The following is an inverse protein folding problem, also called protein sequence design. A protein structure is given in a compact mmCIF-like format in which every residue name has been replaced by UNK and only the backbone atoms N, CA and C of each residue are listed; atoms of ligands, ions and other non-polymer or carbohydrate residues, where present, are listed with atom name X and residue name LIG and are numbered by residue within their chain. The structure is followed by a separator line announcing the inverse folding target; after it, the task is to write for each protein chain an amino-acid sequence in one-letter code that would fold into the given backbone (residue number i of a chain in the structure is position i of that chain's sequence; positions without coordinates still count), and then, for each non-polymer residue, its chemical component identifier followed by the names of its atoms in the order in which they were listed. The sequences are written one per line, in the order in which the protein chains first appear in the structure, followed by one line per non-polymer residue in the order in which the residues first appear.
data_IF_660821813685
#
_entry.id   IF_660821813685
#
_cell.length_a   1.000
_cell.length_b   1.000
_cell.length_c   1.000
_cell.angle_alpha   90.00
_cell.angle_beta   90.00
_cell.angle_gamma   90.00
#
_symmetry.space_group_name_H-M   'P 1'
#
loop_
_entity.id
_entity.type
_entity.pdbx_description
1 polymer ?
#
# COMPACT_ATOMS: atom_id res chain seq x y z
N UNK A 1 12.36 -22.43 -4.45
CA UNK A 1 10.96 -21.41 -4.98
C UNK A 1 10.85 -20.32 -5.51
N UNK A 2 10.47 -20.33 -6.63
CA UNK A 2 10.04 -19.41 -7.71
C UNK A 2 10.51 -18.19 -7.11
N UNK A 3 11.89 -17.60 -7.40
CA UNK A 3 12.26 -15.78 -7.32
C UNK A 3 11.02 -15.01 -8.39
N UNK A 4 9.76 -14.63 -7.74
CA UNK A 4 9.05 -14.07 -9.45
C UNK A 4 9.84 -12.80 -9.76
N UNK A 5 10.10 -12.33 -10.61
CA UNK A 5 10.30 -11.36 -11.42
C UNK A 5 9.42 -10.27 -11.56
N UNK A 6 9.60 -8.74 -11.40
CA UNK A 6 10.44 -8.16 -11.28
C UNK A 6 10.64 -8.09 -9.19
N UNK A 7 11.19 -8.67 -8.76
CA UNK A 7 11.27 -9.44 -6.98
C UNK A 7 10.60 -8.34 -6.11
N UNK A 8 10.92 -6.84 -6.98
CA UNK A 8 10.55 -5.75 -5.76
C UNK A 8 8.94 -5.33 -5.94
N UNK A 9 8.22 -5.95 -6.82
CA UNK A 9 6.70 -6.20 -7.16
C UNK A 9 6.66 -6.97 -5.90
N UNK A 10 6.41 -8.66 -5.99
CA UNK A 10 6.37 -9.41 -5.58
C UNK A 10 6.49 -9.15 -4.05
N UNK A 11 7.68 -8.95 -3.29
CA UNK A 11 8.07 -8.35 -1.83
C UNK A 11 7.25 -7.10 -1.42
N UNK A 12 6.78 -6.70 -2.33
CA UNK A 12 5.71 -5.50 -2.33
C UNK A 12 4.12 -6.07 -2.05
N UNK A 13 3.88 -6.76 -3.10
CA UNK A 13 2.83 -7.83 -2.67
C UNK A 13 2.31 -8.63 -1.61
N UNK A 14 3.69 -9.53 -1.54
CA UNK A 14 3.85 -9.74 -0.32
C UNK A 14 3.55 -9.11 1.29
N UNK A 15 3.95 -7.94 1.11
CA UNK A 15 3.79 -7.01 2.47
C UNK A 15 2.37 -6.65 2.32
N UNK A 16 1.65 -6.42 1.23
CA UNK A 16 0.28 -6.34 1.55
C UNK A 16 -0.86 -7.40 1.73
N UNK A 17 -0.07 -8.47 0.85
CA UNK A 17 -1.14 -9.71 1.54
C UNK A 17 -1.19 -10.34 3.62
N UNK A 18 -0.41 -9.45 3.96
CA UNK A 18 -0.27 -9.85 5.35
C UNK A 18 -1.11 -8.83 6.02
N UNK A 19 -1.81 -7.63 5.64
CA UNK A 19 -2.90 -6.54 6.01
C UNK A 19 -3.83 -7.02 5.88
N UNK A 20 -4.92 -8.16 7.08
CA UNK A 20 -5.75 -8.20 6.97
C UNK A 20 -6.79 -7.31 6.53
N UNK A 21 -7.30 -7.68 5.56
CA UNK A 21 -8.65 -6.69 4.72
C UNK A 21 -9.71 -7.55 4.63
N UNK A 22 -10.23 -7.67 5.92
CA UNK A 22 -12.16 -8.28 5.90
C UNK A 22 -12.89 -7.10 5.24
N UNK A 23 -14.03 -7.32 4.22
CA UNK A 23 -14.79 -6.62 3.72
C UNK A 23 -15.79 -5.32 5.08
N UNK A 24 -15.59 -4.26 4.63
CA UNK A 24 -16.01 -2.90 5.80
C UNK A 24 -14.98 -3.25 6.93
N UNK A 25 -13.35 -3.44 6.85
CA UNK A 25 -12.35 -3.08 7.80
C UNK A 25 -11.29 -2.66 6.84
N UNK A 26 -11.27 -1.63 6.05
CA UNK A 26 -10.56 -1.55 5.01
C UNK A 26 -9.43 -0.78 5.38
N UNK A 27 -9.25 0.18 7.16
CA UNK A 27 -8.75 1.31 7.90
C UNK A 27 -7.45 0.60 7.81
N UNK A 28 -7.04 -0.48 7.86
CA UNK A 28 -5.76 -1.16 8.19
C UNK A 28 -4.91 -1.14 6.84
N UNK A 29 -5.37 -1.62 6.03
CA UNK A 29 -5.00 -1.48 4.40
C UNK A 29 -4.89 0.08 3.96
N UNK A 30 -5.93 0.61 4.27
CA UNK A 30 -5.66 2.38 4.13
C UNK A 30 -4.22 2.85 4.96
N UNK A 31 -4.25 2.81 6.22
CA UNK A 31 -3.23 2.92 6.90
C UNK A 31 -1.75 2.79 6.45
N UNK A 32 -1.75 1.03 6.29
CA UNK A 32 -0.19 0.43 5.58
C UNK A 32 0.23 1.48 4.18
N UNK A 33 -0.89 1.65 3.36
CA UNK A 33 -0.68 2.38 2.27
C UNK A 33 -0.19 3.84 2.05
N UNK A 34 -1.00 4.07 3.09
CA UNK A 34 -0.46 6.04 3.51
C UNK A 34 1.06 5.78 3.68
N UNK A 35 1.34 5.17 4.73
CA UNK A 35 2.52 4.92 5.65
C UNK A 35 3.48 4.43 4.34
N UNK A 36 3.17 3.87 3.62
CA UNK A 36 4.02 3.06 2.53
C UNK A 36 4.61 4.16 1.43
N UNK A 37 3.56 5.28 0.83
CA UNK A 37 4.04 6.19 0.69
C UNK A 37 4.40 7.53 1.08
N UNK A 38 4.13 7.39 2.65
CA UNK A 38 5.13 8.43 3.40
C UNK A 38 6.06 8.35 4.02
N UNK A 39 6.67 7.00 3.80
CA UNK A 39 8.35 6.39 4.03
C UNK A 39 8.82 6.29 2.67
N UNK A 40 8.12 6.45 1.12
CA UNK A 40 8.76 6.89 0.18
C UNK A 40 8.88 7.76 0.12
N UNK A 41 8.77 9.52 1.01
CA UNK A 41 8.55 10.66 0.69
C UNK A 41 7.86 11.36 -0.15
N UNK A 42 6.29 10.65 -1.19
CA UNK A 42 6.07 10.83 -1.89
C UNK A 42 4.55 11.57 -1.15
N UNK A 43 3.69 12.49 -1.75
CA UNK A 43 2.87 13.39 -0.94
C UNK A 43 1.69 12.34 -1.30
N UNK A 44 1.07 11.97 -0.02
CA UNK A 44 -0.39 10.64 0.65
C UNK A 44 -0.92 11.18 0.96
N UNK A 45 -1.98 11.33 0.73
CA UNK A 45 -3.59 11.88 1.19
C UNK A 45 -4.60 10.42 1.05
N UNK A 46 -5.53 10.69 2.23
CA UNK A 46 -6.42 9.83 2.39
C UNK A 46 -8.02 10.80 2.20
N UNK A 47 -9.04 10.48 1.60
CA UNK A 47 -10.25 11.05 2.00
C UNK A 47 -10.93 10.36 2.33
N UNK A 48 -12.21 10.47 2.56
CA UNK A 48 -13.24 10.19 3.95
C UNK A 48 -14.14 9.19 3.44
N UNK A 49 -13.56 8.77 2.30
CA UNK A 49 -14.23 7.13 1.57
C UNK A 49 -12.90 6.65 2.25
N UNK A 50 -11.89 6.41 2.82
CA UNK A 50 -11.09 5.58 3.02
C UNK A 50 -10.47 5.67 1.78
N UNK A 51 -10.62 6.24 0.85
CA UNK A 51 -9.13 5.83 -0.87
C UNK A 51 -7.76 6.43 -0.45
N UNK A 52 -6.79 5.85 -0.98
CA UNK A 52 -5.55 6.77 -0.78
C UNK A 52 -5.20 7.04 -2.12
N UNK A 53 -4.83 8.19 -2.45
CA UNK A 53 -3.99 8.70 -3.41
C UNK A 53 -2.76 9.10 -2.91
N UNK A 54 -1.61 8.20 -3.79
CA UNK A 54 0.04 8.98 -3.42
C UNK A 54 0.49 9.17 -5.37
N UNK A 55 1.40 10.52 -4.78
CA UNK A 55 1.46 11.37 -5.48
C UNK A 55 3.12 11.17 -6.06
N UNK A 56 3.46 10.90 -6.97
CA UNK A 56 4.81 10.78 -7.52
C UNK A 56 4.85 12.03 -8.24
N UNK A 57 5.79 12.91 -7.74
CA UNK A 57 6.29 14.13 -8.91
C UNK A 57 6.94 13.38 -10.38
N UNK A 58 6.31 14.51 -11.56
CA UNK A 58 6.82 14.03 -13.00
C UNK A 58 8.06 13.86 -13.08
#
# INVERSE_FOLDING_TARGET
MAQLKPQSVFDCFAQINQVPRPSKREEKITAFLRKFGEDLGLETLVDEAGNVLIRKPG
#
